data_IF_322084363829
#
_entry.id   IF_322084363829
#
_cell.length_a   1.000
_cell.length_b   1.000
_cell.length_c   1.000
_cell.angle_alpha   90.00
_cell.angle_beta   90.00
_cell.angle_gamma   90.00
#
_symmetry.space_group_name_H-M   'P 1'
#
loop_
_entity.id
_entity.type
_entity.pdbx_description
1 polymer ?
#
# COMPACT_ATOMS: atom_id res chain seq x y z
N UNK A 1 -58.53 -0.88 -69.06
CA UNK A 1 -57.34 -0.06 -69.05
C UNK A 1 -58.05 1.17 -68.57
N UNK A 2 -56.85 1.36 -67.27
CA UNK A 2 -57.51 2.53 -66.33
C UNK A 2 -57.29 3.84 -66.62
N UNK A 3 -58.10 4.53 -67.37
CA UNK A 3 -57.67 6.12 -67.99
C UNK A 3 -57.11 6.85 -66.89
N UNK A 4 -57.22 6.22 -65.06
CA UNK A 4 -56.52 7.08 -64.37
C UNK A 4 -55.13 7.04 -64.16
N UNK A 5 -54.97 5.75 -64.37
CA UNK A 5 -53.31 5.06 -64.48
C UNK A 5 -52.50 5.74 -65.50
N UNK A 6 -52.86 6.32 -66.59
CA UNK A 6 -52.52 6.61 -67.45
C UNK A 6 -52.34 8.02 -67.12
N UNK A 7 -53.02 9.26 -66.70
CA UNK A 7 -53.00 9.67 -66.30
C UNK A 7 -51.96 10.69 -64.68
N UNK A 8 -52.16 9.62 -64.30
CA UNK A 8 -50.98 9.14 -62.90
C UNK A 8 -49.38 9.03 -63.57
N UNK A 9 -49.35 8.41 -64.86
CA UNK A 9 -47.81 8.43 -65.11
C UNK A 9 -47.76 9.70 -66.16
N UNK A 10 -48.68 9.82 -67.17
CA UNK A 10 -48.10 11.50 -67.57
C UNK A 10 -47.80 11.93 -66.64
N UNK A 11 -48.39 12.68 -65.95
CA UNK A 11 -47.76 13.19 -64.77
C UNK A 11 -47.01 13.34 -64.21
N UNK A 12 -45.99 12.08 -63.27
CA UNK A 12 -45.61 11.75 -62.67
C UNK A 12 -44.15 11.23 -62.47
N UNK A 13 -44.14 10.87 -64.50
CA UNK A 13 -43.41 9.33 -64.93
C UNK A 13 -43.83 8.54 -64.30
N UNK A 14 -43.01 7.46 -64.77
CA UNK A 14 -42.62 5.95 -64.18
C UNK A 14 -41.18 6.29 -63.31
N UNK A 15 -40.34 7.44 -63.28
CA UNK A 15 -39.30 6.99 -62.96
C UNK A 15 -39.30 7.50 -61.40
N UNK A 16 -39.00 6.19 -60.51
CA UNK A 16 -39.43 6.02 -59.15
C UNK A 16 -39.09 7.83 -58.36
N UNK A 17 -40.09 7.73 -56.93
CA UNK A 17 -39.34 8.47 -56.44
C UNK A 17 -38.16 8.43 -55.06
N UNK A 18 -37.21 7.90 -55.90
CA UNK A 18 -36.07 7.61 -55.16
C UNK A 18 -34.73 8.59 -55.66
N UNK A 19 -35.36 8.85 -56.83
CA UNK A 19 -34.56 10.96 -57.32
C UNK A 19 -34.24 12.08 -56.54
N UNK A 20 -32.97 12.31 -55.82
CA UNK A 20 -32.82 13.50 -54.71
C UNK A 20 -33.33 15.10 -56.03
N UNK A 21 -33.35 15.87 -55.57
CA UNK A 21 -33.92 17.13 -56.21
C UNK A 21 -31.98 17.64 -56.54
N UNK A 22 -32.41 18.26 -58.07
CA UNK A 22 -31.00 18.51 -58.03
C UNK A 22 -30.70 19.75 -57.34
N UNK A 23 -29.31 19.58 -56.87
CA UNK A 23 -28.28 20.58 -55.78
C UNK A 23 -28.43 19.97 -54.08
N UNK A 24 -29.46 19.04 -53.57
CA UNK A 24 -29.56 18.24 -52.58
C UNK A 24 -28.23 18.08 -52.03
N UNK A 25 -27.61 17.20 -52.55
CA UNK A 25 -26.38 16.87 -51.79
C UNK A 25 -25.42 17.74 -51.46
N UNK A 26 -25.46 19.00 -52.34
CA UNK A 26 -24.28 20.27 -51.98
C UNK A 26 -24.99 21.20 -50.93
N UNK A 27 -26.48 21.25 -50.73
CA UNK A 27 -26.79 22.23 -49.54
C UNK A 27 -26.77 21.10 -48.52
N UNK A 28 -26.89 19.73 -48.58
CA UNK A 28 -26.53 19.25 -47.32
C UNK A 28 -25.12 19.05 -46.60
N UNK A 29 -24.35 19.27 -47.37
CA UNK A 29 -22.88 19.38 -47.13
C UNK A 29 -22.62 20.32 -46.46
N UNK A 30 -23.03 21.79 -46.79
CA UNK A 30 -23.02 22.74 -46.50
C UNK A 30 -23.57 23.20 -44.64
N UNK A 31 -24.58 22.65 -44.54
CA UNK A 31 -25.35 22.15 -43.61
C UNK A 31 -24.82 21.24 -42.43
N UNK A 32 -24.26 20.65 -43.08
CA UNK A 32 -23.53 19.54 -42.32
C UNK A 32 -22.40 19.74 -41.77
N UNK A 33 -21.74 20.74 -42.56
CA UNK A 33 -20.06 21.74 -41.95
C UNK A 33 -20.59 22.57 -41.03
N UNK A 34 -21.83 23.40 -41.36
CA UNK A 34 -22.21 24.60 -40.27
C UNK A 34 -22.75 23.88 -38.66
N UNK A 35 -23.41 22.87 -39.02
CA UNK A 35 -24.28 22.26 -37.80
C UNK A 35 -22.88 21.08 -36.89
N UNK A 36 -22.12 20.92 -37.41
CA UNK A 36 -20.67 19.85 -36.56
C UNK A 36 -20.33 21.05 -35.31
N UNK A 37 -20.64 20.21 -34.41
CA UNK A 37 -20.09 21.22 -33.05
C UNK A 37 -18.41 20.56 -33.03
N UNK A 38 -17.73 22.02 -32.74
CA UNK A 38 -15.94 21.34 -32.43
C UNK A 38 -15.67 20.79 -32.04
N UNK A 39 -14.59 19.98 -32.48
CA UNK A 39 -14.62 18.67 -32.07
C UNK A 39 -13.74 18.64 -30.73
N UNK A 40 -14.13 17.98 -29.39
CA UNK A 40 -13.87 18.34 -28.64
C UNK A 40 -11.91 18.09 -28.35
N UNK A 41 -11.84 18.78 -27.86
CA UNK A 41 -10.28 19.28 -27.76
C UNK A 41 -9.40 17.99 -27.09
N UNK A 42 -8.78 17.69 -28.29
CA UNK A 42 -8.27 16.67 -27.56
C UNK A 42 -7.15 16.30 -26.05
N UNK A 43 -7.87 15.97 -25.48
CA UNK A 43 -7.57 16.24 -23.87
C UNK A 43 -5.96 16.11 -23.38
N UNK A 44 -5.34 17.71 -24.00
CA UNK A 44 -3.74 17.93 -23.89
C UNK A 44 -3.61 17.10 -22.43
N UNK A 45 -2.49 16.11 -22.48
CA UNK A 45 -2.07 15.16 -21.41
C UNK A 45 -1.39 16.59 -20.40
N UNK A 46 -2.21 16.23 -19.60
CA UNK A 46 -1.83 16.99 -17.69
C UNK A 46 -0.48 16.64 -18.18
N UNK A 47 0.50 17.93 -17.81
CA UNK A 47 1.79 17.91 -17.53
C UNK A 47 1.90 17.20 -16.34
N UNK A 48 2.49 15.44 -16.48
CA UNK A 48 2.59 15.05 -15.18
C UNK A 48 3.52 15.98 -14.14
N UNK A 49 3.18 16.17 -13.27
CA UNK A 49 3.99 16.74 -11.51
C UNK A 49 5.08 16.41 -11.37
N UNK A 50 5.79 17.02 -11.10
CA UNK A 50 7.33 16.41 -10.62
C UNK A 50 7.00 15.50 -9.37
N UNK A 51 6.32 15.82 -8.64
CA UNK A 51 5.69 15.18 -7.62
C UNK A 51 5.37 13.21 -8.33
N UNK A 52 4.70 13.57 -9.49
CA UNK A 52 3.67 11.68 -9.75
C UNK A 52 5.11 11.11 -10.10
N UNK A 53 6.17 11.97 -10.84
CA UNK A 53 7.17 11.13 -11.65
C UNK A 53 8.27 10.46 -10.14
N UNK A 54 8.11 10.83 -9.14
CA UNK A 54 9.02 10.99 -7.52
C UNK A 54 8.43 9.91 -6.49
N UNK A 55 7.30 9.97 -6.68
CA UNK A 55 6.18 8.83 -6.05
C UNK A 55 6.73 7.75 -5.97
N UNK A 56 6.97 6.77 -7.69
CA UNK A 56 7.43 5.46 -7.54
C UNK A 56 8.87 5.45 -6.85
N UNK A 57 9.91 6.45 -6.95
CA UNK A 57 10.84 6.22 -6.71
C UNK A 57 11.40 6.11 -5.14
N UNK A 58 10.43 6.97 -4.20
CA UNK A 58 10.37 6.86 -2.94
C UNK A 58 9.55 5.03 -2.74
N UNK A 59 8.73 4.83 -3.46
CA UNK A 59 8.49 3.46 -2.76
C UNK A 59 9.12 2.11 -2.99
N UNK A 60 9.88 2.30 -3.62
CA UNK A 60 10.98 1.89 -4.31
C UNK A 60 12.50 1.87 -3.22
N UNK A 61 12.71 2.85 -2.89
CA UNK A 61 13.71 3.86 -1.91
C UNK A 61 13.52 2.68 -0.65
N UNK A 62 11.97 3.62 0.00
CA UNK A 62 11.74 2.17 1.35
C UNK A 62 11.47 0.99 1.03
N UNK A 63 11.26 0.30 0.04
CA UNK A 63 11.91 -1.39 -0.03
C UNK A 63 13.30 -1.39 0.08
N UNK A 64 14.26 -0.57 -0.70
CA UNK A 64 15.39 -1.05 -0.27
C UNK A 64 15.80 -0.56 0.71
N UNK A 65 15.54 0.53 1.61
CA UNK A 65 15.83 0.81 3.19
C UNK A 65 15.58 -0.22 4.20
N UNK A 66 14.51 -0.78 4.13
CA UNK A 66 13.75 -2.11 5.00
C UNK A 66 14.68 -3.36 4.44
N UNK A 67 15.39 -3.20 3.20
CA UNK A 67 16.21 -4.43 3.35
C UNK A 67 17.28 -3.79 4.07
N UNK A 68 17.90 -3.03 3.35
CA UNK A 68 19.61 -2.51 3.88
C UNK A 68 19.13 -2.20 5.68
N UNK A 69 18.25 -1.65 6.27
CA UNK A 69 18.35 -1.80 7.52
C UNK A 69 18.21 -3.50 8.11
N UNK A 70 17.73 -3.95 7.75
CA UNK A 70 17.43 -5.45 8.19
C UNK A 70 19.15 -5.97 7.99
N UNK A 71 20.01 -5.89 6.85
CA UNK A 71 21.50 -6.62 6.36
C UNK A 71 22.57 -5.30 7.28
N UNK A 72 21.82 -3.82 8.25
CA UNK A 72 23.01 -3.45 8.67
C UNK A 72 22.44 -3.83 10.06
N UNK A 73 21.28 -4.15 10.61
CA UNK A 73 20.99 -4.32 12.00
C UNK A 73 21.91 -6.04 12.05
N UNK A 74 21.45 -6.97 11.10
CA UNK A 74 22.40 -7.94 11.25
C UNK A 74 23.86 -8.09 11.25
N UNK A 75 24.19 -7.18 10.19
CA UNK A 75 25.46 -6.80 10.23
C UNK A 75 26.24 -6.65 11.56
N UNK A 76 25.20 -5.47 12.25
CA UNK A 76 25.87 -4.97 13.57
C UNK A 76 25.84 -5.89 14.67
N UNK A 77 24.45 -6.85 15.19
CA UNK A 77 24.19 -7.79 16.29
C UNK A 77 24.93 -9.12 15.68
N UNK A 78 25.18 -9.01 14.38
CA UNK A 78 25.84 -10.62 14.46
C UNK A 78 27.37 -10.82 13.93
N UNK A 79 27.99 -10.08 13.90
CA UNK A 79 29.29 -9.57 14.14
C UNK A 79 30.25 -10.38 13.01
N UNK A 80 30.05 -9.77 11.30
CA UNK A 80 31.10 -10.22 10.70
C UNK A 80 30.84 -11.92 10.05
N UNK A 81 29.16 -12.30 10.70
CA UNK A 81 28.57 -13.61 9.95
C UNK A 81 28.32 -13.41 8.35
N UNK A 82 29.45 -14.27 7.37
CA UNK A 82 29.27 -14.47 6.14
C UNK A 82 27.74 -15.34 5.41
N UNK A 83 26.69 -14.43 5.63
CA UNK A 83 25.44 -15.32 4.85
C UNK A 83 25.56 -15.53 3.71
N UNK A 84 26.07 -16.86 2.80
CA UNK A 84 25.97 -17.19 1.40
C UNK A 84 24.74 -17.50 1.09
N UNK A 85 23.86 -17.12 0.32
CA UNK A 85 22.90 -17.62 -0.62
C UNK A 85 22.64 -18.79 -1.08
N UNK A 86 23.91 -19.25 -1.25
CA UNK A 86 24.19 -21.00 -1.63
C UNK A 86 23.57 -21.93 -1.07
N UNK A 87 23.28 -21.54 0.29
CA UNK A 87 22.68 -23.20 0.88
C UNK A 87 22.11 -22.92 2.67
N UNK A 88 21.03 -21.87 2.31
CA UNK A 88 19.92 -21.55 3.64
C UNK A 88 19.93 -22.01 4.29
N UNK A 89 19.58 -23.43 4.52
CA UNK A 89 19.10 -24.32 5.83
C UNK A 89 20.23 -24.71 6.37
N UNK A 90 21.59 -24.84 6.28
CA UNK A 90 22.69 -25.24 7.06
C UNK A 90 22.85 -24.03 7.65
N UNK A 91 23.44 -22.94 6.66
CA UNK A 91 23.45 -21.92 7.59
C UNK A 91 22.96 -20.88 8.50
N UNK A 92 21.76 -21.18 8.46
CA UNK A 92 20.42 -21.01 9.55
C UNK A 92 21.19 -21.38 10.89
N UNK A 93 21.23 -22.89 10.55
CA UNK A 93 21.34 -23.91 11.97
C UNK A 93 22.24 -23.57 12.46
N UNK A 94 23.64 -22.99 11.37
CA UNK A 94 24.84 -23.26 12.47
C UNK A 94 24.74 -21.19 13.09
N UNK A 95 23.83 -20.37 12.46
CA UNK A 95 24.00 -19.05 13.00
C UNK A 95 23.19 -19.58 14.45
N UNK A 96 21.68 -20.07 14.27
CA UNK A 96 20.90 -20.23 15.35
C UNK A 96 22.33 -21.25 16.70
N UNK A 97 23.22 -22.04 16.23
CA UNK A 97 23.84 -22.53 17.35
C UNK A 97 24.81 -21.85 18.43
N UNK A 98 25.31 -20.50 17.38
CA UNK A 98 26.01 -19.25 17.97
C UNK A 98 25.40 -18.45 19.29
N UNK A 99 26.31 -18.73 19.87
CA UNK A 99 25.66 -18.73 21.60
C UNK A 99 25.30 -16.81 21.32
N UNK A 100 25.89 -15.79 20.96
CA UNK A 100 26.09 -14.41 20.96
C UNK A 100 24.52 -14.37 19.88
N UNK A 101 24.37 -15.07 19.16
CA UNK A 101 23.24 -14.87 17.98
C UNK A 101 21.76 -14.88 18.95
N UNK A 102 21.75 -16.49 19.34
CA UNK A 102 20.91 -16.60 20.31
C UNK A 102 20.37 -15.99 21.25
N UNK A 103 21.23 -15.43 22.18
CA UNK A 103 20.95 -14.54 22.88
C UNK A 103 20.18 -12.93 22.72
N UNK A 104 20.67 -12.55 20.96
CA UNK A 104 19.86 -11.18 20.62
C UNK A 104 18.74 -11.44 20.31
N UNK A 105 18.43 -12.79 19.54
CA UNK A 105 17.06 -13.03 18.81
C UNK A 105 16.29 -13.76 19.77
N UNK A 106 16.45 -14.71 20.59
CA UNK A 106 15.52 -15.03 21.94
C UNK A 106 15.35 -14.03 22.68
N UNK A 107 14.09 -13.23 22.36
CA UNK A 107 13.37 -12.72 23.32
C UNK A 107 12.79 -13.48 24.17
N UNK A 108 13.18 -14.44 25.20
CA UNK A 108 12.64 -15.45 26.15
C UNK A 108 11.08 -15.21 26.30
N UNK A 109 10.18 -15.98 25.38
CA UNK A 109 9.08 -15.61 25.40
C UNK A 109 8.07 -16.06 26.24
N UNK A 110 9.03 -16.95 27.29
CA UNK A 110 8.88 -17.20 28.90
C UNK A 110 9.85 -17.00 29.84
N UNK A 111 10.05 -16.21 29.97
CA UNK A 111 10.40 -15.59 31.54
C UNK A 111 9.09 -15.94 31.96
N UNK A 112 9.21 -17.07 32.74
CA UNK A 112 8.03 -17.45 33.53
C UNK A 112 8.14 -16.25 34.99
N UNK A 113 7.15 -15.84 35.00
CA UNK A 113 6.97 -14.34 35.97
C UNK A 113 7.41 -15.19 37.83
N UNK A 114 7.30 -16.69 37.73
CA UNK A 114 8.33 -17.17 38.55
C UNK A 114 9.85 -16.92 38.58
N UNK A 115 10.66 -16.68 37.71
CA UNK A 115 11.86 -17.07 37.49
C UNK A 115 12.38 -15.18 37.68
N UNK A 116 11.55 -14.03 37.05
CA UNK A 116 11.38 -12.93 37.71
C UNK A 116 11.27 -12.67 39.17
N UNK A 117 10.31 -13.48 39.63
CA UNK A 117 9.77 -13.12 41.64
C UNK A 117 11.10 -13.76 41.74
N UNK A 118 11.81 -14.97 41.97
CA UNK A 118 12.95 -15.31 42.24
C UNK A 118 14.05 -14.88 42.11
N UNK A 119 14.37 -14.28 41.05
CA UNK A 119 15.63 -13.34 40.32
C UNK A 119 15.46 -11.97 41.65
N UNK A 120 14.12 -11.35 41.39
CA UNK A 120 14.02 -10.33 42.22
C UNK A 120 13.92 -10.49 44.00
N UNK A 121 13.83 -11.52 44.19
CA UNK A 121 13.73 -12.26 46.07
C UNK A 121 15.37 -12.91 46.33
N UNK A 122 15.95 -12.71 44.96
CA UNK A 122 17.90 -12.99 45.29
C UNK A 122 18.20 -11.77 45.44
N UNK A 123 18.17 -10.91 44.50
CA UNK A 123 18.67 -9.73 44.32
C UNK A 123 17.75 -8.93 45.85
N UNK A 124 16.84 -8.62 46.22
CA UNK A 124 16.44 -7.75 47.02
C UNK A 124 15.65 -8.42 48.74
N UNK A 125 16.72 -8.17 49.49
CA UNK A 125 16.19 -8.36 50.71
C UNK A 125 14.95 -7.74 51.59
N UNK A 126 14.47 -6.53 50.97
CA UNK A 126 14.09 -5.89 51.69
C UNK A 126 12.78 -4.88 50.60
N UNK A 127 11.19 -4.55 50.78
CA UNK A 127 10.68 -3.55 49.99
C UNK A 127 11.46 -2.29 49.92
N UNK A 128 12.23 -2.12 50.91
CA UNK A 128 12.79 -0.40 51.15
C UNK A 128 13.87 -0.09 50.30
N UNK A 129 14.41 -1.33 49.47
CA UNK A 129 15.24 -1.43 49.16
C UNK A 129 15.10 -1.24 47.49
N UNK A 130 14.57 -2.25 47.25
CA UNK A 130 13.61 -2.11 45.28
C UNK A 130 13.04 -0.79 45.55
N UNK A 131 12.38 0.32 46.39
CA UNK A 131 11.80 1.40 46.23
C UNK A 131 13.08 2.20 45.89
N UNK A 132 14.29 1.61 46.89
CA UNK A 132 15.34 3.06 46.55
C UNK A 132 15.84 3.14 45.24
N UNK A 133 16.23 2.10 44.50
CA UNK A 133 16.89 1.51 43.12
C UNK A 133 15.93 1.96 41.83
N UNK A 134 14.97 1.69 42.17
CA UNK A 134 13.75 1.82 41.49
C UNK A 134 13.25 3.69 41.22
N UNK A 135 13.13 4.11 42.56
CA UNK A 135 12.82 5.10 42.60
C UNK A 135 11.24 5.07 42.70
N UNK A 136 10.48 4.27 43.40
CA UNK A 136 9.07 4.17 43.22
C UNK A 136 8.64 4.14 44.58
N UNK A 137 7.66 4.82 45.11
CA UNK A 137 6.94 4.69 46.22
C UNK A 137 5.72 4.12 46.44
N UNK A 138 6.01 3.06 46.24
CA UNK A 138 4.56 1.89 46.81
C UNK A 138 4.06 1.79 48.05
N UNK A 139 2.84 2.26 48.12
CA UNK A 139 1.95 2.81 49.54
C UNK A 139 1.59 1.22 49.82
N UNK A 140 1.23 1.13 50.57
CA UNK A 140 1.38 -0.58 51.29
C UNK A 140 -0.80 -0.13 51.68
N UNK A 141 -1.29 -0.89 50.42
CA UNK A 141 -3.14 -1.16 51.23
C UNK A 141 -3.60 -1.20 52.31
N UNK A 142 -2.48 -1.49 53.01
CA UNK A 142 -2.56 -1.52 54.79
C UNK A 142 -2.23 -0.55 55.68
N UNK A 143 -2.19 0.63 54.75
CA UNK A 143 -1.73 1.61 55.42
C UNK A 143 -2.05 2.39 56.87
N UNK A 144 -3.44 2.58 56.27
CA UNK A 144 -4.72 3.03 56.87
C UNK A 144 -5.47 2.14 57.39
N UNK A 145 -5.45 0.59 57.65
CA UNK A 145 -5.79 -0.51 58.47
C UNK A 145 -5.50 0.06 59.72
N UNK A 146 -6.84 0.37 60.81
CA UNK A 146 -6.33 0.95 62.28
C UNK A 146 -6.57 -0.83 62.60
N UNK A 147 -5.75 -1.42 63.05
CA UNK A 147 -5.65 -2.71 64.11
C UNK A 147 -6.06 -2.73 65.40
N UNK A 148 -6.62 -2.02 65.57
CA UNK A 148 -7.04 -1.76 66.94
C UNK A 148 -8.77 -1.92 67.31
N UNK A 149 -8.98 -3.29 67.24
CA UNK A 149 -9.83 -3.49 68.14
C UNK A 149 -9.52 -5.02 69.39
#
# INVERSE_FOLDING_TARGET
MNKQEDKLIEKYGREGAWRVPEGYFESVYKEIGEKLPPYPELRRHEEMTRWQRLKPYVYLAAMFAGIWLMMKVFYHASGNVSLSLDNPPEQLAQVMSEPDFADTFFIPESLSDLEVEREVMREYDSMEEFERDFGYTLESQYKDLDLTE
#
